data_IF_989880251385
#
_entry.id   IF_989880251385
#
_cell.length_a   1.000
_cell.length_b   1.000
_cell.length_c   1.000
_cell.angle_alpha   90.00
_cell.angle_beta   90.00
_cell.angle_gamma   90.00
#
_symmetry.space_group_name_H-M   'P 1'
#
loop_
_entity.id
_entity.type
_entity.pdbx_description
1 polymer ?
#
# COMPACT_ATOMS: atom_id res chain seq x y z
N UNK A 1 18.29 -6.06 -9.91
CA UNK A 1 16.78 -4.94 -8.83
C UNK A 1 17.62 -5.00 -7.68
N UNK A 2 17.71 -3.29 -7.65
CA UNK A 2 17.70 -2.81 -6.40
C UNK A 2 17.12 -2.67 -5.48
N UNK A 3 16.89 -3.54 -4.56
CA UNK A 3 16.09 -2.70 -3.07
C UNK A 3 16.48 -1.86 -2.22
N UNK A 4 14.78 -0.92 -1.59
CA UNK A 4 15.11 -0.16 -0.65
C UNK A 4 14.96 -0.81 0.32
N UNK A 5 15.71 -0.15 1.71
CA UNK A 5 15.59 -0.59 3.05
C UNK A 5 15.70 0.63 3.76
N UNK A 6 14.71 0.62 4.67
CA UNK A 6 14.05 1.98 5.36
C UNK A 6 15.05 1.83 6.88
N UNK A 7 15.63 3.38 7.34
CA UNK A 7 16.47 3.30 8.53
C UNK A 7 15.80 5.03 9.51
N UNK A 8 15.18 4.64 10.54
CA UNK A 8 14.75 5.77 11.23
C UNK A 8 15.62 5.77 12.55
N UNK A 9 16.05 7.34 12.38
CA UNK A 9 16.81 7.65 13.67
C UNK A 9 16.16 8.32 14.95
N UNK A 10 14.39 8.16 14.85
CA UNK A 10 13.66 8.47 16.05
C UNK A 10 13.70 9.34 16.60
N UNK A 11 15.09 10.64 16.48
CA UNK A 11 14.93 11.96 16.69
C UNK A 11 14.59 13.31 16.14
N UNK A 12 14.61 13.21 15.14
CA UNK A 12 14.46 14.58 13.74
C UNK A 12 13.20 13.70 12.44
N UNK A 13 12.59 14.37 11.99
CA UNK A 13 11.05 14.14 11.67
C UNK A 13 11.44 13.50 9.97
N UNK A 14 12.27 12.86 9.92
CA UNK A 14 13.40 12.67 8.73
C UNK A 14 13.26 10.90 8.24
N UNK A 15 12.76 10.18 7.56
CA UNK A 15 13.39 9.07 7.51
C UNK A 15 14.36 8.74 6.19
N UNK A 16 15.31 8.06 7.09
CA UNK A 16 16.44 7.73 5.89
C UNK A 16 16.13 6.66 5.34
N UNK A 17 16.28 6.40 3.75
CA UNK A 17 16.04 5.66 2.77
C UNK A 17 17.17 5.19 2.03
N UNK A 18 17.32 4.19 2.26
CA UNK A 18 18.66 3.50 1.45
C UNK A 18 18.36 2.98 0.11
N UNK A 19 19.02 3.09 -0.81
CA UNK A 19 19.24 2.30 -2.17
C UNK A 19 20.57 1.13 -1.63
N UNK A 20 19.62 0.07 -1.79
CA UNK A 20 20.61 -1.35 -1.84
C UNK A 20 20.81 -1.95 -2.94
N UNK A 21 21.75 -2.22 -3.84
CA UNK A 21 22.99 -2.96 -4.43
C UNK A 21 23.01 -4.83 -4.33
N UNK A 22 21.84 -5.18 -4.69
CA UNK A 22 21.76 -6.65 -4.61
C UNK A 22 23.19 -7.62 -4.95
N UNK A 23 23.86 -7.02 -6.24
CA UNK A 23 24.57 -7.20 -6.27
C UNK A 23 26.29 -7.54 -5.49
N UNK A 24 26.29 -5.91 -4.95
CA UNK A 24 27.22 -5.43 -4.16
C UNK A 24 27.14 -6.06 -2.61
N UNK A 25 25.65 -6.50 -2.41
CA UNK A 25 25.32 -6.43 -1.15
C UNK A 25 25.35 -5.33 -0.08
N UNK A 26 25.80 -4.18 -0.57
CA UNK A 26 26.07 -2.95 0.16
C UNK A 26 24.83 -1.71 0.12
N UNK A 27 24.13 -0.65 0.80
CA UNK A 27 23.77 0.36 0.57
C UNK A 27 24.59 1.62 0.06
N UNK A 28 24.14 1.60 -1.26
CA UNK A 28 25.17 2.80 -2.36
C UNK A 28 25.08 4.07 -2.24
N UNK A 29 23.46 4.67 -1.62
CA UNK A 29 23.01 6.16 -1.26
C UNK A 29 22.22 5.99 -0.45
N UNK A 30 22.24 6.86 0.49
CA UNK A 30 20.73 7.30 1.33
C UNK A 30 20.49 8.60 0.96
N UNK A 31 19.10 8.87 0.86
CA UNK A 31 18.19 9.79 0.99
C UNK A 31 17.52 10.22 2.14
N UNK A 32 17.17 11.31 2.95
CA UNK A 32 15.79 11.66 3.82
C UNK A 32 15.12 12.30 3.71
N UNK A 33 13.67 11.78 3.80
CA UNK A 33 12.46 12.26 3.30
C UNK A 33 11.78 12.78 4.30
N UNK A 34 11.21 13.81 4.61
CA UNK A 34 10.40 14.07 5.77
C UNK A 34 9.10 13.27 5.96
N UNK A 35 9.10 13.10 7.47
CA UNK A 35 7.67 11.92 8.14
C UNK A 35 8.01 10.15 8.38
N UNK A 36 7.62 9.59 8.97
CA UNK A 36 7.50 8.19 8.70
C UNK A 36 7.41 7.48 7.43
N UNK A 37 7.79 6.51 7.17
CA UNK A 37 7.27 6.03 5.93
C UNK A 37 6.64 4.67 6.11
N UNK A 38 4.83 4.75 5.97
CA UNK A 38 3.94 3.97 5.82
C UNK A 38 4.45 2.89 4.61
N UNK A 39 4.10 3.11 3.34
CA UNK A 39 4.24 2.28 2.41
C UNK A 39 5.72 2.53 1.16
N UNK A 40 5.62 1.02 0.68
CA UNK A 40 6.60 1.15 -0.43
C UNK A 40 5.71 0.31 -2.08
N UNK A 41 5.65 0.81 -2.75
CA UNK A 41 5.02 0.11 -4.02
C UNK A 41 6.47 0.36 -4.87
N UNK A 42 6.70 -0.45 -6.30
CA UNK A 42 7.38 -0.13 -7.08
C UNK A 42 7.01 -1.10 -8.38
N UNK A 43 7.45 0.01 -9.01
CA UNK A 43 6.98 -0.33 -10.60
C UNK A 43 8.17 0.15 -11.92
N UNK A 44 8.78 -1.40 -12.41
CA UNK A 44 9.61 -1.23 -13.14
C UNK A 44 11.35 0.14 -12.23
N UNK A 45 11.62 0.96 -13.09
CA UNK A 45 12.62 1.52 -12.55
C UNK A 45 12.04 2.79 -11.56
N UNK A 46 10.92 2.84 -11.02
CA UNK A 46 10.46 3.83 -10.02
C UNK A 46 9.69 3.27 -8.92
N UNK A 47 9.42 3.63 -7.45
CA UNK A 47 9.16 3.18 -6.47
C UNK A 47 8.65 4.44 -6.24
N UNK A 48 7.26 4.29 -4.92
CA UNK A 48 6.84 5.68 -4.88
C UNK A 48 6.38 4.66 -3.04
N UNK A 49 6.59 6.20 -2.48
CA UNK A 49 6.73 6.17 -0.98
C UNK A 49 5.27 6.86 0.03
N UNK A 50 5.17 6.83 0.37
CA UNK A 50 3.67 7.05 1.20
C UNK A 50 4.26 7.38 2.43
N UNK A 51 4.69 8.73 2.78
CA UNK A 51 4.99 9.17 4.45
C UNK A 51 3.73 10.03 4.94
N UNK A 52 3.76 9.81 6.35
CA UNK A 52 3.21 9.92 7.51
C UNK A 52 3.78 10.77 8.60
N UNK A 53 2.77 11.79 9.23
CA UNK A 53 3.73 11.84 10.77
C UNK A 53 2.64 11.69 11.61
N UNK A 54 2.73 11.33 13.02
CA UNK A 54 2.49 11.20 13.71
C UNK A 54 2.16 12.21 14.51
N UNK A 55 0.90 12.66 14.98
CA UNK A 55 1.28 13.81 16.31
C UNK A 55 1.81 13.61 17.24
N UNK A 56 2.67 14.04 17.51
CA UNK A 56 3.24 13.81 19.42
C UNK A 56 2.01 13.82 20.24
N UNK A 57 2.38 12.57 21.33
CA UNK A 57 1.34 12.56 22.38
C UNK A 57 1.44 13.96 23.01
N UNK A 58 0.56 14.99 23.33
CA UNK A 58 0.77 16.00 24.07
C UNK A 58 1.08 17.27 23.38
N UNK A 59 1.27 17.09 21.89
CA UNK A 59 1.55 18.72 21.18
C UNK A 59 0.38 18.68 20.30
N UNK A 60 -0.94 19.87 20.86
CA UNK A 60 -2.38 19.89 19.77
C UNK A 60 -1.79 19.77 18.41
N UNK A 61 -2.57 19.18 17.44
CA UNK A 61 -3.13 18.82 16.75
C UNK A 61 -2.46 19.72 15.14
N UNK A 62 -0.75 19.92 15.35
CA UNK A 62 -0.73 20.53 13.70
C UNK A 62 -0.62 19.35 13.31
N UNK A 63 -1.04 18.96 12.88
CA UNK A 63 -1.18 17.60 11.55
C UNK A 63 -0.05 18.46 10.61
N UNK A 64 1.25 17.23 10.62
CA UNK A 64 2.35 17.84 9.97
C UNK A 64 2.54 16.77 8.28
N UNK A 65 1.80 17.25 7.46
CA UNK A 65 2.58 17.91 6.49
C UNK A 65 3.37 16.35 5.81
N UNK A 66 2.30 15.57 5.07
CA UNK A 66 2.94 14.17 4.80
C UNK A 66 3.10 14.31 3.18
N UNK A 67 3.62 13.50 2.13
CA UNK A 67 3.74 13.74 0.80
C UNK A 67 3.62 11.93 0.62
N UNK A 68 3.47 12.16 -0.66
CA UNK A 68 3.98 10.58 -1.83
C UNK A 68 4.96 11.61 -2.60
N UNK A 69 6.37 10.00 -2.52
CA UNK A 69 7.16 10.33 -3.23
C UNK A 69 7.86 9.37 -4.30
N UNK A 70 8.01 10.18 -5.64
CA UNK A 70 8.55 9.10 -6.89
C UNK A 70 10.19 9.14 -6.75
N UNK A 71 10.66 7.92 -6.88
CA UNK A 71 11.96 7.93 -6.77
C UNK A 71 12.18 7.22 -8.02
N UNK A 72 13.34 7.73 -8.24
CA UNK A 72 13.70 7.38 -9.46
C UNK A 72 15.09 6.12 -8.97
N UNK A 73 14.66 5.06 -9.37
CA UNK A 73 15.45 3.79 -9.13
C UNK A 73 17.00 3.53 -9.82
N UNK A 74 16.88 4.15 -11.26
CA UNK A 74 18.75 4.90 -11.84
C UNK A 74 19.40 5.51 -11.73
N UNK A 75 18.75 6.68 -11.40
CA UNK A 75 19.34 7.97 -10.93
C UNK A 75 19.42 8.23 -8.95
N UNK A 76 18.65 7.19 -8.83
CA UNK A 76 18.74 7.50 -7.30
C UNK A 76 18.23 9.09 -6.80
N UNK A 77 17.52 9.97 -7.79
CA UNK A 77 16.58 10.91 -7.10
C UNK A 77 15.30 10.89 -6.94
N UNK A 78 14.97 11.77 -6.41
CA UNK A 78 13.60 11.82 -5.93
C UNK A 78 12.12 13.28 -6.10
N UNK A 79 11.29 12.92 -6.04
CA UNK A 79 10.32 14.52 -6.26
C UNK A 79 9.36 14.11 -4.87
N UNK A 80 8.57 14.62 -5.13
CA UNK A 80 6.98 14.87 -4.30
C UNK A 80 6.43 15.02 -5.22
N UNK A 81 5.13 14.66 -5.36
CA UNK A 81 3.65 13.78 -5.87
C UNK A 81 3.18 14.99 -5.69
N UNK A 82 3.01 15.15 -4.59
CA UNK A 82 2.13 16.56 -4.00
C UNK A 82 3.06 17.83 -3.80
N UNK A 83 2.66 19.17 -5.24
CA UNK A 83 3.25 20.17 -5.02
C UNK A 83 3.22 21.05 -4.03
N UNK A 84 2.22 20.54 -2.79
CA UNK A 84 2.26 21.02 -1.24
C UNK A 84 2.50 19.89 -0.32
N UNK A 85 2.92 19.92 0.82
CA UNK A 85 2.41 18.86 1.60
C UNK A 85 1.04 18.77 2.63
N UNK A 86 0.29 17.12 2.47
CA UNK A 86 -0.70 16.97 2.43
C UNK A 86 -1.24 17.02 3.98
N UNK A 87 -2.42 17.16 4.67
CA UNK A 87 -2.85 16.85 6.09
C UNK A 87 -1.88 15.39 6.07
N UNK A 88 -2.99 14.58 5.09
CA UNK A 88 -3.07 13.73 4.58
C UNK A 88 -3.19 12.57 3.31
N UNK A 89 -2.10 11.79 3.33
CA UNK A 89 -1.83 10.81 2.18
C UNK A 89 -2.62 9.62 2.15
N UNK A 90 -2.83 8.76 1.37
CA UNK A 90 -3.04 7.59 1.24
C UNK A 90 -2.09 7.04 2.08
N UNK A 91 -2.65 5.56 2.68
CA UNK A 91 -1.57 4.79 3.32
C UNK A 91 -0.97 3.77 2.54
N UNK A 92 -1.38 3.03 1.68
CA UNK A 92 -1.08 2.10 0.45
C UNK A 92 -1.17 2.89 -0.50
N UNK A 93 -0.35 2.74 -1.74
CA UNK A 93 -0.25 3.77 -2.79
C UNK A 93 0.23 2.43 -3.87
N UNK A 94 -0.37 2.53 -5.43
CA UNK A 94 -0.15 1.32 -6.41
C UNK A 94 0.00 2.54 -7.92
N UNK A 95 1.09 1.91 -8.46
CA UNK A 95 1.25 2.18 -9.85
C UNK A 95 0.14 1.39 -10.47
N UNK A 96 -0.78 2.44 -11.60
CA UNK A 96 -1.45 1.88 -12.50
C UNK A 96 -1.67 2.59 -13.93
N UNK A 97 -1.46 2.35 -15.21
CA UNK A 97 -1.82 2.70 -16.04
C UNK A 97 -1.71 4.23 -16.38
N UNK A 98 -0.03 4.57 -16.00
CA UNK A 98 -0.29 6.39 -15.53
C UNK A 98 -0.40 7.19 -14.29
N UNK A 99 -1.20 6.39 -13.77
CA UNK A 99 -1.58 7.21 -12.21
C UNK A 99 -0.93 6.28 -11.13
N UNK A 100 -1.10 6.87 -10.09
CA UNK A 100 -1.57 6.57 -8.54
C UNK A 100 -2.58 6.61 -8.08
N UNK A 101 -3.22 4.94 -7.97
CA UNK A 101 -4.44 4.74 -7.02
C UNK A 101 -3.66 4.42 -5.46
N UNK A 102 -4.54 4.98 -4.56
CA UNK A 102 -4.12 4.61 -2.86
C UNK A 102 -5.76 4.70 -2.49
N UNK A 103 -5.08 4.44 -1.07
CA UNK A 103 -6.45 3.75 0.07
C UNK A 103 -5.87 4.63 1.01
N UNK A 104 -6.94 5.76 1.55
CA UNK A 104 -6.89 6.45 2.73
C UNK A 104 -7.50 4.97 3.82
N UNK A 105 -7.03 5.12 5.38
CA UNK A 105 -7.30 3.80 6.02
C UNK A 105 -8.11 5.23 7.34
N UNK A 106 -9.71 4.39 7.59
CA UNK A 106 -9.94 5.05 8.68
C UNK A 106 -8.81 4.85 10.32
N UNK A 107 -8.14 4.96 10.55
CA UNK A 107 -7.47 5.03 12.18
C UNK A 107 -8.36 5.82 13.33
N UNK A 108 -8.23 5.33 14.28
CA UNK A 108 -9.15 5.96 15.56
C UNK A 108 -8.76 7.47 16.01
N UNK A 109 -7.61 7.94 15.68
CA UNK A 109 -6.81 8.78 16.20
C UNK A 109 -7.11 10.12 14.88
N UNK A 110 -7.85 9.99 13.99
CA UNK A 110 -7.86 10.62 12.74
C UNK A 110 -8.95 11.46 12.98
N UNK A 111 -8.86 12.50 12.79
CA UNK A 111 -10.27 13.77 12.37
C UNK A 111 -11.06 13.48 11.66
N UNK A 112 -12.68 13.77 12.33
CA UNK A 112 -13.62 13.51 11.69
C UNK A 112 -14.08 14.13 10.19
N UNK A 113 -13.02 14.87 9.96
CA UNK A 113 -13.34 15.96 8.70
C UNK A 113 -12.13 15.30 7.60
N UNK A 114 -11.11 14.75 7.97
CA UNK A 114 -9.90 13.75 7.41
C UNK A 114 -10.59 13.00 6.19
N UNK A 115 -9.94 13.31 5.13
CA UNK A 115 -10.16 12.04 4.16
C UNK A 115 -10.05 10.52 4.83
N UNK A 116 -11.21 9.85 4.74
CA UNK A 116 -10.87 8.40 5.38
C UNK A 116 -11.92 7.34 4.69
N UNK A 117 -11.58 6.17 4.48
CA UNK A 117 -12.14 4.99 3.36
C UNK A 117 -12.59 5.29 2.35
N UNK A 118 -11.26 6.06 1.86
CA UNK A 118 -11.21 6.51 0.44
C UNK A 118 -10.35 5.60 -0.42
N UNK A 119 -10.83 4.96 -1.68
CA UNK A 119 -9.86 4.86 -2.79
C UNK A 119 -9.55 6.35 -3.80
N UNK A 120 -8.66 6.30 -3.81
CA UNK A 120 -7.90 7.60 -4.77
C UNK A 120 -7.65 7.67 -6.16
N UNK A 121 -7.98 7.95 -7.09
CA UNK A 121 -6.60 8.03 -8.15
C UNK A 121 -6.13 9.38 -8.88
N UNK A 122 -4.90 9.32 -8.59
CA UNK A 122 -4.19 10.97 -8.72
C UNK A 122 -3.23 10.67 -9.85
N UNK A 123 -3.67 11.90 -9.96
CA UNK A 123 -2.98 12.27 -11.86
C UNK A 123 -1.20 12.67 -11.53
N UNK A 124 -0.11 12.00 -11.87
CA UNK A 124 1.37 12.06 -11.94
C UNK A 124 1.85 13.31 -11.62
N UNK A 125 1.43 13.71 -13.40
CA UNK A 125 1.96 15.33 -13.26
C UNK A 125 1.25 16.23 -12.85
N UNK A 126 0.34 16.29 -12.60
CA UNK A 126 -0.19 16.97 -11.31
C UNK A 126 0.04 17.68 -9.91
N UNK A 127 -0.39 15.76 -9.41
CA UNK A 127 -0.52 15.65 -8.04
C UNK A 127 -1.76 15.43 -7.32
N UNK A 128 -2.69 15.97 -8.33
CA UNK A 128 -4.23 15.95 -8.27
C UNK A 128 -4.72 14.64 -7.79
N UNK A 129 -5.57 14.46 -6.78
CA UNK A 129 -6.59 13.76 -7.15
C UNK A 129 -7.65 13.69 -7.82
N UNK A 130 -7.95 13.35 -9.30
CA UNK A 130 -8.74 13.26 -10.37
C UNK A 130 -10.34 12.28 -10.08
N UNK A 131 -10.17 11.86 -9.30
CA UNK A 131 -11.07 10.41 -8.91
C UNK A 131 -11.49 10.17 -7.54
N UNK A 132 -12.57 10.29 -6.79
CA UNK A 132 -12.44 9.07 -5.58
C UNK A 132 -13.79 8.40 -5.35
N UNK A 133 -13.82 7.26 -4.47
CA UNK A 133 -14.74 6.07 -4.33
C UNK A 133 -14.61 6.16 -2.83
N UNK A 134 -15.89 6.13 -2.32
CA UNK A 134 -16.22 5.78 -0.86
C UNK A 134 -16.10 4.37 -0.97
N UNK A 135 -15.29 3.93 0.15
CA UNK A 135 -14.62 2.69 0.86
C UNK A 135 -15.78 2.26 2.28
N UNK A 136 -15.60 0.93 2.08
CA UNK A 136 -15.99 0.19 3.49
C UNK A 136 -14.96 0.66 4.79
N UNK A 137 -15.34 0.87 5.81
CA UNK A 137 -14.18 1.02 7.07
C UNK A 137 -13.20 0.08 7.28
N UNK A 138 -12.45 0.99 7.33
CA UNK A 138 -11.13 0.07 7.93
C UNK A 138 -10.14 -0.31 6.54
N UNK A 139 -9.99 0.52 5.59
CA UNK A 139 -9.56 -0.18 4.37
C UNK A 139 -8.47 0.49 4.34
N UNK A 140 -7.47 -0.58 3.95
CA UNK A 140 -6.01 -0.88 4.27
C UNK A 140 -4.73 -0.97 3.05
N UNK A 141 -5.01 -2.35 1.96
CA UNK A 141 -4.02 -2.42 1.45
C UNK A 141 -4.74 -2.68 0.32
N UNK A 142 -3.93 -2.56 -0.94
CA UNK A 142 -4.60 -2.43 -2.35
C UNK A 142 -3.83 -3.04 -3.43
N UNK A 143 -4.19 -3.70 -4.23
CA UNK A 143 -4.03 -4.78 -5.47
C UNK A 143 -4.65 -4.60 -6.97
N UNK A 144 -4.29 -4.20 -8.23
CA UNK A 144 -4.80 -4.22 -9.44
C UNK A 144 -5.15 -6.07 -9.80
N UNK A 145 -5.93 -5.92 -10.72
CA UNK A 145 -6.55 -7.07 -11.36
C UNK A 145 -5.47 -7.60 -12.20
N UNK A 146 -5.23 -8.92 -12.61
CA UNK A 146 -3.96 -9.05 -13.80
C UNK A 146 -4.48 -8.22 -14.91
N UNK A 147 -5.50 -8.10 -15.88
CA UNK A 147 -6.42 -7.47 -16.91
C UNK A 147 -6.36 -6.11 -16.84
N UNK A 148 -6.24 -5.07 -15.25
CA UNK A 148 -6.18 -4.25 -14.75
C UNK A 148 -7.13 -3.51 -14.97
N UNK A 149 -8.91 -3.58 -15.15
CA UNK A 149 -10.05 -3.75 -15.10
C UNK A 149 -10.31 -3.11 -13.48
N UNK A 150 -9.81 -3.70 -12.70
CA UNK A 150 -10.52 -3.66 -11.28
C UNK A 150 -8.89 -3.46 -10.30
N UNK A 151 -9.41 -2.60 -8.82
CA UNK A 151 -8.56 -2.62 -8.12
C UNK A 151 -9.26 -3.78 -7.04
N UNK A 152 -8.26 -4.07 -5.93
CA UNK A 152 -8.84 -5.05 -4.41
C UNK A 152 -8.46 -4.18 -3.91
N UNK A 153 -9.52 -3.69 -2.59
CA UNK A 153 -8.74 -2.90 -1.05
C UNK A 153 -9.44 -4.49 -0.21
N UNK A 154 -8.35 -4.26 0.79
CA UNK A 154 -8.22 -5.02 2.16
C UNK A 154 -9.16 -4.23 3.23
N UNK A 155 -9.96 -5.14 3.83
CA UNK A 155 -10.25 -4.21 5.19
C UNK A 155 -9.73 -4.94 6.40
N UNK A 156 -9.22 -3.77 7.47
CA UNK A 156 -8.78 -4.37 8.48
C UNK A 156 -8.60 -3.39 9.79
N UNK A 157 -9.62 -3.55 10.39
CA UNK A 157 -9.26 -3.04 12.22
C UNK A 157 -8.62 -3.89 12.79
N UNK A 158 -7.36 -2.45 13.16
CA UNK A 158 -6.12 -3.09 13.77
C UNK A 158 -5.62 -3.22 14.55
N UNK A 159 -5.11 -3.36 15.93
CA UNK A 159 -4.65 -3.85 16.71
C UNK A 159 -5.23 -4.54 17.94
N UNK A 160 -6.42 -4.26 18.18
CA UNK A 160 -7.25 -3.90 19.52
C UNK A 160 -8.36 -4.96 19.79
N UNK A 161 -8.65 -5.99 18.62
CA UNK A 161 -9.96 -6.66 18.83
C UNK A 161 -10.05 -7.75 17.67
N UNK A 162 -10.47 -9.05 18.34
CA UNK A 162 -10.56 -10.48 17.85
C UNK A 162 -12.05 -10.46 16.83
N UNK A 163 -11.91 -8.75 16.24
CA UNK A 163 -12.79 -8.75 15.33
C UNK A 163 -12.97 -9.04 13.67
N UNK A 164 -13.79 -10.07 13.20
CA UNK A 164 -13.51 -10.50 11.71
C UNK A 164 -14.94 -9.32 11.58
N UNK A 165 -14.10 -9.22 9.75
CA UNK A 165 -14.40 -7.96 8.97
C UNK A 165 -15.44 -9.09 8.36
N UNK A 166 -16.79 -8.35 8.47
CA UNK A 166 -18.06 -9.06 7.35
C UNK A 166 -17.67 -8.72 5.62
N UNK A 167 -17.08 -7.32 5.71
CA UNK A 167 -16.52 -7.66 4.15
C UNK A 167 -15.18 -7.43 4.07
N UNK A 168 -14.15 -8.04 4.33
CA UNK A 168 -12.65 -8.03 4.25
C UNK A 168 -11.97 -7.30 2.76
N UNK A 169 -12.89 -7.72 1.89
CA UNK A 169 -12.74 -6.93 0.57
C UNK A 169 -13.81 -6.01 -0.37
N UNK A 170 -13.25 -5.00 -0.85
CA UNK A 170 -14.13 -4.36 -1.67
C UNK A 170 -13.18 -4.25 -2.89
N UNK A 171 -13.66 -4.47 -3.86
CA UNK A 171 -13.31 -4.73 -5.65
C UNK A 171 -14.19 -3.45 -6.44
N UNK A 172 -12.67 -2.43 -6.87
CA UNK A 172 -13.53 -1.46 -7.38
C UNK A 172 -13.21 -1.21 -9.20
N UNK A 173 -14.38 -1.01 -9.90
CA UNK A 173 -13.96 -1.17 -11.28
C UNK A 173 -13.30 0.52 -11.11
N UNK A 174 -12.46 -0.17 -12.27
CA UNK A 174 -11.59 1.35 -12.12
C UNK A 174 -11.88 2.19 -13.61
N UNK A 175 -12.94 1.72 -14.62
CA UNK A 175 -13.53 1.90 -15.59
C UNK A 175 -14.85 3.17 -14.90
N UNK A 176 -15.49 2.54 -14.18
CA UNK A 176 -16.87 3.21 -13.36
C UNK A 176 -16.39 3.70 -12.46
N UNK A 177 -15.68 3.30 -11.28
CA UNK A 177 -15.47 4.17 -10.18
C UNK A 177 -16.40 3.57 -9.13
N UNK A 178 -16.96 2.38 -9.73
CA UNK A 178 -17.65 1.52 -8.53
C UNK A 178 -17.49 0.62 -7.67
N UNK A 179 -17.68 0.80 -6.13
CA UNK A 179 -17.11 -0.15 -5.32
C UNK A 179 -18.01 -1.17 -4.99
N UNK A 180 -17.63 -2.32 -5.25
CA UNK A 180 -18.64 -3.23 -4.39
C UNK A 180 -17.93 -4.56 -3.32
N UNK A 181 -18.32 -4.11 -2.12
CA UNK A 181 -18.12 -5.39 -0.89
C UNK A 181 -18.37 -7.11 -1.47
N UNK A 182 -17.64 -7.59 -0.52
CA UNK A 182 -17.21 -8.98 -0.98
C UNK A 182 -17.37 -10.11 0.49
N UNK A 183 -18.30 -10.68 0.99
CA UNK A 183 -18.47 -11.11 1.91
C UNK A 183 -17.41 -12.23 2.34
N UNK A 184 -16.58 -12.61 3.80
CA UNK A 184 -15.11 -13.23 3.94
C UNK A 184 -15.16 -13.18 5.70
N UNK A 185 -14.54 -14.26 6.15
CA UNK A 185 -14.67 -14.20 7.36
C UNK A 185 -12.70 -14.84 7.74
N UNK A 186 -12.45 -13.45 7.17
CA UNK A 186 -10.74 -13.61 7.30
C UNK A 186 -10.21 -11.97 8.06
N UNK A 187 -9.51 -11.83 8.37
CA UNK A 187 -8.87 -10.33 9.01
C UNK A 187 -7.89 -10.19 7.52
N UNK A 188 -8.27 -9.05 6.17
CA UNK A 188 -7.65 -9.16 5.24
C UNK A 188 -6.04 -7.95 5.99
N UNK A 189 -5.07 -8.17 6.18
CA UNK A 189 -4.04 -7.68 6.37
C UNK A 189 -3.23 -7.20 5.35
N UNK A 190 -3.17 -7.95 4.37
CA UNK A 190 -2.19 -7.68 3.11
C UNK A 190 -3.21 -8.13 1.67
N UNK A 191 -2.54 -7.97 0.81
CA UNK A 191 -3.37 -8.51 -0.50
C UNK A 191 -1.91 -8.68 -1.62
N UNK A 192 -2.17 -9.60 -2.41
CA UNK A 192 -1.22 -9.86 -3.60
C UNK A 192 -1.91 -10.84 -4.80
N UNK A 193 -1.81 -10.08 -5.71
CA UNK A 193 -2.53 -10.49 -7.26
C UNK A 193 -1.52 -11.62 -7.91
N UNK A 194 -1.38 -12.49 -8.15
CA UNK A 194 -0.73 -13.87 -9.07
C UNK A 194 -1.57 -14.81 -9.78
N UNK A 195 -0.90 -14.37 -11.22
CA UNK A 195 -1.86 -15.28 -12.28
C UNK A 195 -3.19 -15.49 -11.86
N UNK A 196 -4.05 -14.33 -11.65
CA UNK A 196 -5.36 -14.30 -11.55
C UNK A 196 -5.77 -15.07 -10.54
N UNK A 197 -5.19 -14.79 -9.31
CA UNK A 197 -5.70 -15.32 -7.79
C UNK A 197 -5.30 -14.75 -7.06
N UNK A 198 -6.06 -13.91 -5.81
CA UNK A 198 -5.81 -13.08 -4.95
C UNK A 198 -5.53 -13.90 -3.59
N UNK A 199 -4.23 -13.74 -3.54
CA UNK A 199 -3.44 -14.18 -2.46
C UNK A 199 -3.62 -13.00 -0.84
N UNK A 200 -4.82 -13.82 0.56
CA UNK A 200 -5.02 -12.83 1.48
C UNK A 200 -4.20 -13.31 2.55
N UNK A 201 -3.69 -12.51 2.92
CA UNK A 201 -2.45 -12.75 4.65
C UNK A 201 -3.71 -12.31 5.59
N UNK A 202 -4.13 -13.28 6.54
CA UNK A 202 -4.98 -13.20 7.83
C UNK A 202 -3.81 -13.73 8.97
N UNK A 203 -3.68 -12.07 9.57
CA UNK A 203 -2.70 -12.58 10.39
C UNK A 203 -3.31 -12.51 11.70
N UNK A 204 -4.80 -12.42 12.42
CA UNK A 204 -5.99 -12.89 13.22
C UNK A 204 -5.48 -14.52 13.50
N UNK A 205 -5.87 -15.07 12.02
CA UNK A 205 -5.78 -16.83 12.16
C UNK A 205 -4.66 -17.74 11.40
N UNK A 206 -3.62 -17.02 11.09
CA UNK A 206 -2.20 -17.18 10.42
C UNK A 206 -2.39 -17.98 9.15
N UNK A 207 -3.53 -17.58 8.89
CA UNK A 207 -4.04 -17.87 7.24
C UNK A 207 -3.72 -17.40 5.82
N UNK A 208 -3.18 -17.80 5.19
CA UNK A 208 -3.27 -17.69 3.91
C UNK A 208 -4.42 -18.19 3.42
N UNK A 209 -5.14 -17.15 2.81
CA UNK A 209 -6.66 -17.45 1.81
C UNK A 209 -6.37 -17.56 0.57
N UNK A 210 -6.29 -17.93 -0.53
CA UNK A 210 -6.11 -18.03 -2.44
C UNK A 210 -7.75 -17.64 -2.77
N UNK A 211 -8.34 -16.57 -3.14
CA UNK A 211 -9.06 -16.51 -4.17
C UNK A 211 -9.07 -16.67 -5.66
N UNK A 212 -10.27 -17.14 -6.36
CA UNK A 212 -10.28 -16.61 -7.50
C UNK A 212 -10.85 -15.19 -7.68
N UNK A 213 -9.48 -14.28 -8.72
CA UNK A 213 -10.02 -12.87 -8.98
C UNK A 213 -11.05 -12.57 -9.57
N UNK A 214 -12.03 -13.78 -10.18
CA UNK A 214 -12.91 -13.33 -11.13
C UNK A 214 -14.15 -13.42 -10.32
N UNK A 215 -14.43 -14.31 -9.65
CA UNK A 215 -15.12 -15.06 -8.73
C UNK A 215 -15.16 -14.51 -7.60
N UNK A 216 -14.09 -14.09 -7.00
CA UNK A 216 -13.65 -14.03 -5.85
C UNK A 216 -14.26 -15.58 -4.64
N UNK A 217 -14.23 -15.98 -5.21
CA UNK A 217 -14.68 -17.51 -4.32
C UNK A 217 -12.95 -18.28 -3.89
N UNK A 218 -13.52 -18.68 -2.91
CA UNK A 218 -12.10 -19.48 -2.04
C UNK A 218 -12.11 -20.54 -2.84
N UNK A 219 -10.61 -20.44 -3.24
CA UNK A 219 -10.44 -22.03 -3.61
C UNK A 219 -9.38 -22.39 -3.06
N UNK A 220 -8.46 -21.88 -1.91
CA UNK A 220 -7.56 -22.50 -1.20
C UNK A 220 -7.28 -21.85 0.38
N UNK A 221 -6.77 -22.54 1.61
CA UNK A 221 -6.85 -21.97 2.38
C UNK A 221 -5.17 -22.82 3.20
N UNK A 222 -4.26 -22.58 3.17
CA UNK A 222 -3.29 -22.39 4.15
C UNK A 222 -3.22 -21.93 5.15
N UNK A 223 -2.91 -22.76 6.46
CA UNK A 223 -2.59 -22.74 7.95
C UNK A 223 -1.05 -22.40 7.51
N UNK A 224 -0.95 -21.03 8.34
CA UNK A 224 0.63 -21.27 8.17
C UNK A 224 0.72 -21.03 9.81
N UNK A 225 2.62 -21.32 10.21
CA UNK A 225 2.60 -21.13 11.86
C UNK A 225 2.76 -19.95 12.40
N UNK A 226 2.83 -18.89 11.61
CA UNK A 226 3.15 -17.71 11.32
C UNK A 226 2.15 -16.76 10.95
N UNK A 227 1.45 -15.74 11.75
CA UNK A 227 0.65 -14.18 11.13
C UNK A 227 1.24 -14.42 9.78
N UNK A 228 0.80 -13.75 8.51
CA UNK A 228 1.16 -13.30 7.58
C UNK A 228 0.81 -11.62 7.30
N UNK A 229 1.65 -10.77 7.84
CA UNK A 229 1.35 -9.59 7.78
C UNK A 229 1.99 -8.73 6.54
N UNK A 230 2.56 -9.47 5.56
CA UNK A 230 3.17 -8.57 4.33
C UNK A 230 3.04 -10.15 3.44
N UNK A 231 2.35 -9.96 2.05
CA UNK A 231 2.42 -10.66 0.99
C UNK A 231 3.38 -9.79 -0.15
N UNK A 232 4.34 -10.72 -0.62
CA UNK A 232 5.20 -9.57 -1.91
C UNK A 232 5.28 -10.80 -2.88
N UNK A 233 5.49 -10.62 -4.12
CA UNK A 233 5.79 -11.30 -5.31
C UNK A 233 7.29 -11.38 -5.52
N UNK A 234 7.77 -12.71 -5.61
CA UNK A 234 9.44 -12.66 -6.07
C UNK A 234 9.25 -12.70 -7.65
N UNK A 235 9.41 -11.48 -7.78
CA UNK A 235 9.30 -11.46 -9.73
C UNK A 235 10.81 -12.18 -9.34
N UNK A 236 11.11 -13.71 -10.12
CA UNK A 236 11.94 -14.29 -10.24
C UNK A 236 12.48 -13.91 -11.80
N UNK A 237 13.60 -12.40 -11.74
CA UNK A 237 14.05 -12.17 -12.98
C UNK A 237 14.28 -13.30 -14.15
N UNK A 238 13.56 -13.26 -15.14
CA UNK A 238 14.02 -14.41 -15.50
C UNK A 238 15.27 -14.50 -15.94
N UNK A 239 15.92 -15.76 -15.95
CA UNK A 239 17.32 -16.37 -16.57
C UNK A 239 16.23 -17.24 -17.16
N UNK A 240 16.19 -16.85 -18.51
CA UNK A 240 16.09 -18.36 -19.38
C UNK A 240 17.25 -18.74 -19.44
N UNK A 241 17.35 -19.94 -18.85
CA UNK A 241 18.50 -21.04 -19.32
C UNK A 241 18.23 -21.10 -20.41
N UNK A 242 19.29 -20.41 -21.46
CA UNK A 242 19.73 -20.84 -22.69
C UNK A 242 20.63 -21.94 -22.93
N UNK A 243 19.75 -23.21 -22.94
CA UNK A 243 20.61 -24.29 -23.37
C UNK A 243 20.88 -24.39 -24.75
#
# INVERSE_FOLDING_TARGET
>A
MNSAQVLSDGQSYLTELGFYDTNQKKIIKTVRIPGGVEYISGNGPKAYVSSYQFPNKGQDSILKKSNIYEFDLVTKEYRKIFSEDQDYVPFSVEYHDGYLYGVYQSALNVPKDAPQNLFVKIDLKTGNIVKKVQLSEYARDLVFSADGNYAYVTHFYGLFQDITMKNPITRIDLHTFEAKDYPGDYRAVSILEQNGKLCIGDDLTSKLTVLNEQTLEVEKTIQLDIAPIFLANESRSGKEHVQ
#
